data_IF_375642008460
#
_entry.id   IF_375642008460
#
_cell.length_a   1.000
_cell.length_b   1.000
_cell.length_c   1.000
_cell.angle_alpha   90.00
_cell.angle_beta   90.00
_cell.angle_gamma   90.00
#
_symmetry.space_group_name_H-M   'P 1'
#
loop_
_entity.id
_entity.type
_entity.pdbx_description
1 polymer ?
#
# COMPACT_ATOMS: atom_id res chain seq x y z
N UNK A 1 14.36 4.79 -9.05
CA UNK A 1 14.13 4.07 -7.44
C UNK A 1 13.29 4.29 -7.10
N UNK A 2 12.48 2.90 -6.35
CA UNK A 2 11.27 2.62 -5.73
C UNK A 2 11.13 3.59 -4.81
N UNK A 3 9.64 3.46 -4.38
CA UNK A 3 9.52 4.30 -3.00
C UNK A 3 8.20 3.47 -2.44
N UNK A 4 8.47 3.12 -1.12
CA UNK A 4 7.43 2.01 -0.43
C UNK A 4 6.58 2.87 0.31
N UNK A 5 5.53 2.74 0.23
CA UNK A 5 4.52 3.41 1.46
C UNK A 5 4.19 2.41 2.28
N UNK A 6 4.24 2.63 3.78
CA UNK A 6 3.90 1.55 4.92
C UNK A 6 4.12 2.16 6.20
N UNK A 7 3.96 1.30 6.99
CA UNK A 7 4.01 1.72 8.59
C UNK A 7 5.39 1.40 8.76
N UNK A 8 5.69 1.82 10.12
CA UNK A 8 6.81 1.48 11.02
C UNK A 8 5.91 0.70 11.62
N UNK A 9 6.95 -0.56 12.11
CA UNK A 9 6.84 -1.58 13.24
C UNK A 9 5.78 -2.28 12.24
N UNK A 10 5.83 -2.79 10.81
CA UNK A 10 5.55 -3.26 9.88
C UNK A 10 5.98 -4.45 9.30
N UNK A 11 5.90 -5.90 9.73
CA UNK A 11 6.54 -6.65 9.52
C UNK A 11 6.79 -6.85 8.04
N UNK A 12 5.71 -7.33 7.25
CA UNK A 12 5.87 -6.75 5.69
C UNK A 12 6.99 -6.16 5.26
N UNK A 13 6.42 -4.64 5.75
CA UNK A 13 7.34 -3.80 5.02
C UNK A 13 8.56 -4.21 5.77
N UNK A 14 9.24 -4.61 7.26
CA UNK A 14 10.46 -5.00 7.13
C UNK A 14 11.24 -5.91 6.40
N UNK A 15 10.60 -6.91 5.64
CA UNK A 15 11.03 -7.68 4.97
C UNK A 15 10.97 -6.87 3.57
N UNK A 16 9.80 -6.38 3.20
CA UNK A 16 10.34 -5.49 1.83
C UNK A 16 11.48 -4.73 1.41
N UNK A 17 11.99 -4.41 3.08
CA UNK A 17 12.96 -3.54 3.44
C UNK A 17 14.22 -4.17 2.53
N UNK A 18 14.35 -5.08 4.05
CA UNK A 18 15.49 -5.94 3.64
C UNK A 18 15.87 -6.94 2.72
N UNK A 19 14.87 -7.27 1.68
CA UNK A 19 15.24 -7.75 0.46
C UNK A 19 15.93 -6.89 -0.50
N UNK A 20 15.18 -5.53 -0.51
CA UNK A 20 15.89 -4.27 -1.31
C UNK A 20 17.54 -3.92 -0.42
N UNK A 21 17.19 -3.86 0.45
CA UNK A 21 19.12 -3.89 0.87
C UNK A 21 19.71 -4.78 0.68
N UNK A 22 19.41 -6.54 0.68
CA UNK A 22 20.26 -7.13 0.06
C UNK A 22 20.45 -7.59 -1.19
N UNK A 23 19.66 -6.98 -1.92
CA UNK A 23 19.72 -7.11 -3.45
C UNK A 23 20.02 -5.64 -4.12
N UNK A 24 20.68 -5.11 -3.10
CA UNK A 24 21.26 -3.54 -3.58
C UNK A 24 20.91 -2.50 -4.08
N UNK A 25 19.11 -2.50 -4.05
CA UNK A 25 18.47 -2.13 -4.75
C UNK A 25 18.00 -0.60 -3.76
N UNK A 26 18.24 0.51 -4.44
CA UNK A 26 18.05 1.99 -3.38
C UNK A 26 16.68 1.91 -4.05
N UNK A 27 16.51 2.71 -2.56
CA UNK A 27 14.95 3.35 -2.40
C UNK A 27 14.41 3.75 -1.25
N UNK A 28 13.00 4.23 -1.31
CA UNK A 28 12.84 6.18 -0.24
C UNK A 28 11.50 4.92 1.13
N UNK A 29 11.58 5.18 1.76
CA UNK A 29 10.24 4.21 2.44
C UNK A 29 9.72 6.02 3.49
N UNK A 30 8.01 5.67 2.59
CA UNK A 30 7.42 6.63 3.44
C UNK A 30 6.34 6.36 4.28
N UNK A 31 6.46 6.71 5.72
CA UNK A 31 5.16 6.35 6.54
C UNK A 31 4.39 6.95 6.63
N UNK A 32 3.23 6.23 6.16
CA UNK A 32 1.78 7.26 5.67
C UNK A 32 0.83 7.65 7.55
N UNK A 33 1.28 7.43 8.14
CA UNK A 33 1.25 7.99 9.77
C UNK A 33 1.08 9.29 9.51
N UNK A 34 2.49 9.41 9.67
CA UNK A 34 3.49 10.59 9.32
C UNK A 34 3.13 11.62 8.71
N UNK A 35 2.78 10.89 7.38
CA UNK A 35 3.16 11.42 6.00
C UNK A 35 1.75 10.79 5.66
N UNK A 36 0.56 11.40 5.58
CA UNK A 36 -0.45 11.30 5.01
C UNK A 36 -0.29 10.79 3.72
N UNK A 37 -0.69 9.70 3.06
CA UNK A 37 -1.08 10.25 1.19
C UNK A 37 -1.99 10.52 0.48
N UNK A 38 -1.57 11.29 -0.20
CA UNK A 38 -2.09 12.62 -0.91
C UNK A 38 -3.49 11.56 -1.54
N UNK A 39 -4.86 12.27 -1.55
CA UNK A 39 -5.41 11.66 -2.05
C UNK A 39 -5.84 11.15 -3.67
N UNK A 40 -5.00 12.33 -4.74
CA UNK A 40 -4.48 12.26 -6.06
C UNK A 40 -3.49 11.14 -5.89
N UNK A 41 -2.85 10.41 -5.18
CA UNK A 41 -2.10 9.40 -5.55
C UNK A 41 -3.03 8.25 -4.99
N UNK A 42 -3.55 8.09 -3.94
CA UNK A 42 -4.56 7.13 -3.68
C UNK A 42 -5.88 6.62 -4.96
N UNK A 43 -6.12 7.87 -5.97
CA UNK A 43 -7.01 7.78 -6.67
C UNK A 43 -6.66 7.01 -7.88
N UNK A 44 -4.55 7.89 -8.18
CA UNK A 44 -4.15 6.87 -9.42
C UNK A 44 -3.83 5.68 -9.18
N UNK A 45 -3.36 4.98 -7.89
CA UNK A 45 -3.11 3.59 -7.73
C UNK A 45 -4.03 2.79 -7.52
N UNK A 46 -5.72 3.14 -7.22
CA UNK A 46 -6.42 2.47 -7.88
C UNK A 46 -7.06 2.24 -8.84
N UNK A 47 -6.77 3.40 -9.91
CA UNK A 47 -7.30 3.02 -11.26
C UNK A 47 -6.35 1.96 -12.04
N UNK A 48 -5.18 1.89 -11.37
CA UNK A 48 -4.20 0.66 -11.76
C UNK A 48 -4.37 -0.81 -10.80
N UNK A 49 -4.59 -0.71 -9.60
CA UNK A 49 -4.61 -1.77 -9.06
C UNK A 49 -6.15 -2.04 -9.04
N UNK A 50 -7.16 -1.24 -8.58
CA UNK A 50 -8.78 -1.31 -7.95
C UNK A 50 -8.87 -1.05 -6.29
N UNK A 51 -9.96 -0.69 -6.12
CA UNK A 51 -10.10 0.00 -4.54
C UNK A 51 -9.57 -1.37 -4.28
N UNK A 52 -10.30 -2.20 -4.56
CA UNK A 52 -10.37 -3.72 -3.90
C UNK A 52 -9.10 -4.55 -3.05
N UNK A 53 -8.33 -3.82 -3.81
CA UNK A 53 -6.67 -4.56 -4.20
C UNK A 53 -5.52 -3.68 -3.14
N UNK A 54 -6.22 -2.45 -3.09
CA UNK A 54 -5.32 -1.47 -2.25
C UNK A 54 -5.51 -1.59 -0.64
N UNK A 55 -6.92 -1.36 -0.96
CA UNK A 55 -7.39 -1.49 0.56
C UNK A 55 -7.53 -3.59 1.16
N UNK A 56 -7.07 -3.09 2.43
CA UNK A 56 -6.69 -4.57 3.33
C UNK A 56 -8.25 -4.98 3.92
N UNK A 57 -8.95 -5.62 2.80
CA UNK A 57 -10.11 -6.25 3.44
C UNK A 57 -10.03 -7.44 4.37
N UNK A 58 -9.13 -7.74 4.92
CA UNK A 58 -8.62 -9.04 5.72
C UNK A 58 -8.34 -8.56 6.77
N UNK A 59 -7.81 -7.28 7.06
CA UNK A 59 -7.46 -6.31 8.19
C UNK A 59 -8.86 -6.32 9.16
N UNK A 60 -8.35 -6.33 10.83
CA UNK A 60 -9.28 -5.97 11.56
C UNK A 60 -10.26 -4.51 11.72
N UNK A 61 -9.41 -3.65 11.32
CA UNK A 61 -9.64 -2.66 11.18
C UNK A 61 -11.24 -2.40 9.84
N UNK A 62 -11.12 -3.10 8.90
CA UNK A 62 -11.92 -3.72 7.78
C UNK A 62 -13.37 -4.59 8.19
N UNK A 63 -13.02 -5.29 9.42
CA UNK A 63 -14.62 -6.20 9.95
C UNK A 63 -14.70 -5.86 10.63
N UNK A 64 -13.90 -4.70 11.33
CA UNK A 64 -15.05 -4.15 12.54
C UNK A 64 -15.81 -2.29 11.81
N UNK A 65 -15.86 -2.71 10.66
CA UNK A 65 -16.44 -1.38 10.14
C UNK A 65 -18.12 -1.93 9.86
N UNK A 66 -19.01 -0.78 10.28
CA UNK A 66 -20.16 -1.34 9.99
C UNK A 66 -20.55 -1.45 8.87
N UNK A 67 -21.88 -2.83 8.43
CA UNK A 67 -21.66 -3.52 7.38
C UNK A 67 -22.16 -2.05 5.83
N UNK A 68 -22.77 -1.19 6.36
CA UNK A 68 -22.86 -0.15 5.36
C UNK A 68 -21.49 0.67 4.73
N UNK A 69 -20.27 0.53 5.57
CA UNK A 69 -19.33 1.47 5.60
C UNK A 69 -17.87 0.14 4.36
N UNK A 70 -18.49 -1.08 4.59
CA UNK A 70 -18.50 -1.92 3.82
C UNK A 70 -18.57 -1.91 2.19
N UNK A 71 -19.27 -0.82 1.83
CA UNK A 71 -19.76 -1.10 0.43
C UNK A 71 -19.54 0.72 0.17
N UNK A 72 -18.23 0.72 -0.36
CA UNK A 72 -18.08 2.03 -0.72
C UNK A 72 -18.33 2.25 -2.44
N UNK A 73 -19.22 2.99 -2.72
CA UNK A 73 -19.53 3.11 -3.95
C UNK A 73 -19.13 4.12 -5.06
N UNK A 74 -18.30 5.23 -4.45
CA UNK A 74 -17.63 5.96 -5.02
C UNK A 74 -16.00 6.21 -4.92
N UNK A 75 -15.35 6.62 -5.35
CA UNK A 75 -13.80 6.96 -4.82
C UNK A 75 -14.14 7.78 -3.80
N UNK A 76 -14.85 8.66 -3.73
CA UNK A 76 -14.78 9.49 -2.88
C UNK A 76 -14.82 8.79 -1.16
N UNK A 77 -16.26 7.98 -1.39
CA UNK A 77 -16.41 6.94 -0.44
C UNK A 77 -15.33 6.61 0.10
N UNK A 78 -14.43 5.59 -0.73
CA UNK A 78 -13.11 4.68 -0.31
C UNK A 78 -11.99 5.94 0.01
N UNK A 79 -12.10 6.87 -0.48
CA UNK A 79 -11.24 8.00 0.36
C UNK A 79 -11.54 8.85 1.18
N UNK A 80 -12.62 8.73 1.81
CA UNK A 80 -12.91 9.02 3.21
C UNK A 80 -12.92 7.87 3.89
N UNK A 81 -13.23 6.49 3.58
CA UNK A 81 -12.73 5.32 4.37
C UNK A 81 -10.91 5.40 5.05
N UNK A 82 -10.16 5.33 3.51
CA UNK A 82 -8.70 5.62 4.21
C UNK A 82 -8.21 7.30 4.77
N UNK A 83 -8.38 7.72 4.83
CA UNK A 83 -8.41 9.37 5.41
C UNK A 83 -9.04 8.97 7.15
N UNK A 84 -10.30 8.21 6.96
CA UNK A 84 -10.47 8.05 8.67
C UNK A 84 -9.50 6.93 9.22
N UNK A 85 -9.12 5.55 8.39
CA UNK A 85 -8.15 4.50 9.16
C UNK A 85 -7.39 4.34 7.80
N UNK A 86 -6.21 5.12 8.19
CA UNK A 86 -4.94 5.05 7.25
C UNK A 86 -4.40 3.23 7.23
N UNK A 87 -4.98 2.66 8.27
CA UNK A 87 -4.16 1.26 8.28
C UNK A 87 -5.52 0.58 7.05
N UNK A 88 -6.40 1.14 6.76
CA UNK A 88 -6.50 -0.03 5.68
C UNK A 88 -5.88 -0.38 4.38
N UNK A 89 -4.93 1.31 4.60
CA UNK A 89 -3.71 0.46 2.62
C UNK A 89 -3.09 -0.22 3.00
N UNK A 90 -2.94 -1.28 2.01
CA UNK A 90 -2.19 -2.67 1.62
C UNK A 90 -0.81 -2.20 1.94
N UNK A 91 0.02 -2.82 2.77
CA UNK A 91 1.65 -2.30 2.92
C UNK A 91 2.42 -3.36 2.51
N UNK A 92 3.78 -3.17 1.97
CA UNK A 92 3.74 -1.55 1.56
C UNK A 92 2.91 -1.46 0.13
N UNK A 93 2.78 -0.47 -0.32
CA UNK A 93 2.18 0.00 -1.51
C UNK A 93 4.27 0.60 -2.31
N UNK A 94 4.23 0.45 -3.29
CA UNK A 94 5.68 -0.01 -4.21
C UNK A 94 5.19 0.81 -5.15
N UNK A 95 5.82 2.24 -5.37
CA UNK A 95 5.43 2.50 -6.33
C UNK A 95 6.98 2.79 -7.65
N UNK A 96 7.02 2.63 -9.04
CA UNK A 96 8.21 2.48 -9.11
C UNK A 96 8.21 3.28 -10.64
N UNK A 97 9.10 3.13 -11.29
CA UNK A 97 8.87 3.55 -13.25
C UNK A 97 7.96 2.79 -13.92
N UNK A 98 8.35 1.46 -13.03
CA UNK A 98 7.56 0.38 -13.84
C UNK A 98 6.13 0.50 -13.74
N UNK A 99 5.43 1.37 -12.75
CA UNK A 99 3.75 1.35 -12.12
C UNK A 99 3.76 0.88 -10.21
N UNK A 100 2.78 0.46 -9.94
CA UNK A 100 2.79 0.08 -8.57
C UNK A 100 1.86 -0.77 -8.52
N UNK A 101 2.64 -1.62 -7.05
CA UNK A 101 2.27 -2.61 -6.20
C UNK A 101 2.08 -2.94 -5.19
N UNK A 102 1.41 -3.62 -4.51
CA UNK A 102 1.05 -3.95 -3.12
C UNK A 102 1.57 -4.89 -2.47
N UNK A 103 1.97 -5.33 -1.47
CA UNK A 103 2.21 -6.11 -0.37
C UNK A 103 3.74 -6.82 -0.85
N UNK A 104 4.22 -8.06 -0.20
CA UNK A 104 5.87 -8.00 -0.61
C UNK A 104 5.48 -9.32 -0.85
N UNK A 105 6.25 -10.22 -1.86
CA UNK A 105 6.77 -11.90 -1.94
C UNK A 105 7.83 -11.13 -2.21
N UNK A 106 9.06 -12.44 -2.26
CA UNK A 106 10.27 -12.49 -2.61
C UNK A 106 10.28 -12.47 -4.32
N UNK A 107 9.26 -13.47 -4.42
CA UNK A 107 9.26 -14.03 -5.96
C UNK A 107 8.74 -12.59 -7.06
N UNK A 108 8.19 -11.78 -6.40
CA UNK A 108 7.37 -10.52 -7.23
C UNK A 108 8.20 -9.27 -7.19
N UNK A 109 8.90 -9.35 -5.75
CA UNK A 109 10.18 -8.25 -5.74
C UNK A 109 11.18 -8.73 -6.68
N UNK A 110 11.61 -9.83 -7.05
CA UNK A 110 12.76 -10.61 -8.01
C UNK A 110 12.26 -10.70 -9.19
N UNK A 111 10.81 -10.80 -9.63
CA UNK A 111 10.52 -10.42 -10.76
C UNK A 111 10.56 -8.61 -11.33
N UNK A 112 10.80 -7.65 -10.12
CA UNK A 112 10.35 -6.79 -10.46
C UNK A 112 11.91 -5.79 -9.99
N UNK A 113 12.55 -6.29 -9.54
CA UNK A 113 13.92 -5.62 -9.04
C UNK A 113 15.20 -6.42 -9.31
N UNK A 114 14.54 -7.53 -9.25
CA UNK A 114 16.17 -8.72 -9.06
C UNK A 114 16.56 -8.79 -10.80
N UNK A 115 17.62 -9.24 -11.16
CA UNK A 115 18.21 -9.30 -11.97
C UNK A 115 17.17 -10.57 -13.07
#
# INVERSE_FOLDING_TARGET
>A
MPTLYGLDKCSTCDKARAWLDAHGVAHTFVDYRDNPIDPKLLKAWAKTLTWEKLVNRASYTWRDLPGERKQPASDDEWLALIKEFPALVKRPVVVSDDGVSVGFTEKQFGQRFGD
#
